data_IF_488531977406
#
_entry.id   IF_488531977406
#
_cell.length_a   1.000
_cell.length_b   1.000
_cell.length_c   1.000
_cell.angle_alpha   90.00
_cell.angle_beta   90.00
_cell.angle_gamma   90.00
#
_symmetry.space_group_name_H-M   'P 1'
#
loop_
_entity.id
_entity.type
_entity.pdbx_description
1 polymer ?
#
# COMPACT_ATOMS: atom_id res chain seq x y z
N UNK A 1 7.49 -29.41 1.07
CA UNK A 1 8.17 -27.86 1.01
C UNK A 1 6.88 -27.04 2.04
N UNK A 2 7.74 -26.85 2.98
CA UNK A 2 7.26 -24.80 3.71
C UNK A 2 7.31 -24.19 3.36
N UNK A 3 6.66 -23.27 2.40
CA UNK A 3 6.65 -21.83 1.86
C UNK A 3 6.87 -20.67 3.08
N UNK A 4 7.77 -20.70 4.08
CA UNK A 4 8.03 -19.82 5.06
C UNK A 4 7.63 -18.47 4.14
N UNK A 5 6.78 -17.81 4.62
CA UNK A 5 6.99 -16.42 4.69
C UNK A 5 7.48 -16.04 5.23
N UNK A 6 8.98 -15.83 4.65
CA UNK A 6 10.17 -15.10 5.85
C UNK A 6 9.75 -13.79 5.83
N UNK A 7 8.72 -12.81 6.48
CA UNK A 7 9.25 -11.49 7.01
C UNK A 7 10.49 -11.55 6.84
N UNK A 8 11.31 -11.08 5.98
CA UNK A 8 13.14 -10.73 6.37
C UNK A 8 12.79 -9.41 7.13
N UNK A 9 12.86 -9.45 8.26
CA UNK A 9 13.08 -7.78 9.24
C UNK A 9 14.03 -7.27 8.58
N UNK A 10 14.81 -7.62 7.79
CA UNK A 10 15.95 -6.80 7.54
C UNK A 10 15.36 -6.08 5.87
N UNK A 11 14.26 -6.74 5.43
CA UNK A 11 13.50 -5.74 4.35
C UNK A 11 12.64 -4.18 4.80
N UNK A 12 12.81 -3.87 5.40
CA UNK A 12 12.20 -3.14 6.37
C UNK A 12 12.73 -1.61 6.09
N UNK A 13 12.11 -0.39 4.93
CA UNK A 13 12.68 0.47 5.08
C UNK A 13 13.01 1.41 6.07
N UNK A 14 14.13 1.97 6.27
CA UNK A 14 14.46 2.86 7.08
C UNK A 14 14.90 4.13 6.78
N UNK A 15 15.31 5.05 7.66
CA UNK A 15 15.57 6.70 7.55
C UNK A 15 14.28 7.48 6.79
N UNK A 16 13.08 6.95 6.96
CA UNK A 16 11.83 7.73 6.18
C UNK A 16 12.21 9.08 6.71
N UNK A 17 11.69 9.79 6.05
CA UNK A 17 11.62 11.39 5.50
C UNK A 17 10.92 11.77 4.73
N UNK A 18 10.20 12.96 5.94
CA UNK A 18 8.86 13.50 4.93
C UNK A 18 9.43 15.13 4.89
N UNK A 19 9.61 15.68 4.13
CA UNK A 19 9.45 17.22 3.90
C UNK A 19 8.67 18.18 2.78
N UNK A 20 7.78 18.83 3.86
CA UNK A 20 7.09 20.02 3.18
C UNK A 20 7.73 20.73 1.91
N UNK A 21 6.87 19.94 0.72
CA UNK A 21 7.20 20.94 -0.65
C UNK A 21 6.69 22.59 -0.74
N UNK A 22 5.43 22.38 -0.84
CA UNK A 22 4.18 23.66 -0.64
C UNK A 22 3.11 23.56 0.40
N UNK A 23 1.99 24.14 0.45
CA UNK A 23 1.61 24.47 1.30
C UNK A 23 0.58 22.75 1.56
N UNK A 24 0.17 22.14 0.59
CA UNK A 24 -0.19 20.79 0.54
C UNK A 24 0.60 19.51 0.06
N UNK A 25 1.92 19.60 -0.31
CA UNK A 25 2.27 18.58 -0.94
C UNK A 25 3.60 18.00 0.37
N UNK A 26 3.71 17.06 0.60
CA UNK A 26 5.04 16.51 1.01
C UNK A 26 5.79 15.22 -0.24
N UNK A 27 6.85 15.51 0.05
CA UNK A 27 8.49 14.41 -0.14
C UNK A 27 8.39 13.60 0.33
N UNK A 28 8.20 12.46 0.45
CA UNK A 28 8.81 11.17 1.77
C UNK A 28 10.20 10.71 0.78
N UNK A 29 11.15 10.43 1.22
CA UNK A 29 12.11 9.46 1.04
C UNK A 29 12.41 8.17 2.06
N UNK A 30 13.18 7.40 1.85
CA UNK A 30 13.28 6.09 3.08
C UNK A 30 14.78 5.77 1.83
N UNK A 31 15.52 4.58 3.04
CA UNK A 31 16.23 3.32 2.17
C UNK A 31 15.93 2.46 2.04
N UNK A 32 15.90 2.18 0.78
CA UNK A 32 15.32 0.68 0.50
C UNK A 32 16.01 -0.34 1.11
N UNK A 33 15.50 -1.58 1.36
CA UNK A 33 16.10 -2.91 1.90
C UNK A 33 15.43 -3.89 1.46
N UNK A 34 14.29 -3.96 0.75
CA UNK A 34 13.79 -4.92 0.53
C UNK A 34 14.22 -5.72 -0.82
N UNK A 35 14.14 -7.02 -0.58
CA UNK A 35 14.39 -7.62 -2.13
C UNK A 35 13.34 -8.39 -2.19
N UNK A 36 12.88 -8.04 -3.68
CA UNK A 36 11.94 -8.87 -4.46
C UNK A 36 10.44 -8.46 -3.97
N UNK A 37 10.14 -7.20 -3.16
CA UNK A 37 9.19 -6.45 -2.99
C UNK A 37 8.17 -6.87 -4.54
N UNK A 38 7.09 -6.12 -4.58
CA UNK A 38 6.15 -5.76 -5.30
C UNK A 38 5.39 -4.59 -5.45
N UNK A 39 5.90 -3.38 -4.87
CA UNK A 39 5.98 -2.74 -4.12
C UNK A 39 5.90 -2.01 -2.64
N UNK A 40 5.59 -1.06 -2.69
CA UNK A 40 5.25 -0.04 -1.07
C UNK A 40 3.74 0.22 -0.93
N UNK A 41 3.91 0.20 0.58
CA UNK A 41 2.24 0.85 0.89
C UNK A 41 2.83 2.24 1.76
N UNK A 42 2.46 3.40 1.11
CA UNK A 42 2.58 4.42 1.91
C UNK A 42 1.27 4.58 2.71
N UNK A 43 1.12 4.58 4.35
CA UNK A 43 0.41 4.54 5.54
C UNK A 43 0.36 5.58 5.99
N UNK A 44 -0.90 5.87 6.25
CA UNK A 44 -1.34 7.66 7.10
C UNK A 44 -1.94 6.58 8.63
N UNK A 45 -1.30 7.55 9.39
CA UNK A 45 -2.43 7.53 10.59
C UNK A 45 -2.80 9.04 11.45
N UNK A 46 -4.16 9.21 10.90
CA UNK A 46 -4.39 10.73 11.33
C UNK A 46 -4.26 10.64 12.60
N UNK A 47 -4.17 11.81 13.27
CA UNK A 47 -4.19 12.37 14.57
C UNK A 47 -5.48 12.06 15.13
N UNK A 48 -5.15 11.41 16.06
CA UNK A 48 -6.69 10.55 16.75
C UNK A 48 -6.82 9.64 16.22
N UNK A 49 -6.14 8.92 15.03
CA UNK A 49 -6.75 7.67 14.75
C UNK A 49 -5.78 6.53 15.65
N UNK A 50 -6.90 5.44 15.38
CA UNK A 50 -6.13 3.93 16.25
C UNK A 50 -5.09 3.11 15.24
N UNK A 51 -5.42 3.43 14.07
CA UNK A 51 -4.56 2.20 13.16
C UNK A 51 -4.00 3.52 12.03
N UNK A 52 -3.25 2.94 11.54
CA UNK A 52 -2.27 2.77 10.02
C UNK A 52 -3.07 2.85 8.92
N UNK A 53 -3.45 2.80 7.96
CA UNK A 53 -4.02 2.61 6.75
C UNK A 53 -3.43 3.31 5.38
N UNK A 54 -3.29 2.63 4.55
CA UNK A 54 -2.55 2.65 2.95
C UNK A 54 -3.68 3.83 2.46
N UNK A 55 -2.14 5.12 1.91
CA UNK A 55 -2.76 6.25 1.21
C UNK A 55 -2.25 5.81 0.25
N UNK A 56 -1.50 5.30 -0.17
CA UNK A 56 -0.79 5.17 -1.49
C UNK A 56 -0.26 3.51 -1.64
N UNK A 57 -0.22 3.29 -3.13
CA UNK A 57 -0.04 1.87 -3.44
C UNK A 57 1.53 2.34 -4.65
N UNK A 58 2.49 1.91 -4.00
CA UNK A 58 3.75 2.69 -5.14
C UNK A 58 4.42 1.50 -5.46
N UNK A 59 5.10 1.78 -6.89
CA UNK A 59 6.38 0.12 -7.75
C UNK A 59 7.23 0.15 -6.41
N UNK A 60 7.53 -1.38 -7.50
CA UNK A 60 8.34 -2.08 -6.42
C UNK A 60 9.80 -1.01 -7.13
N UNK A 61 10.62 -1.36 -6.22
CA UNK A 61 12.01 -0.47 -6.26
C UNK A 61 12.36 1.20 -6.21
N UNK A 62 11.51 1.59 -5.82
CA UNK A 62 11.41 3.20 -5.27
C UNK A 62 11.63 3.33 -4.03
N UNK A 63 12.01 4.60 -3.65
CA UNK A 63 12.67 5.30 -2.47
C UNK A 63 12.40 6.84 -2.47
N UNK A 64 11.19 6.83 -3.11
CA UNK A 64 10.72 8.43 -2.82
C UNK A 64 9.52 8.40 -3.46
N UNK A 65 8.35 9.49 -2.82
CA UNK A 65 7.21 9.47 -3.31
C UNK A 65 6.61 10.83 -3.11
N UNK A 66 5.77 11.63 -3.74
CA UNK A 66 5.11 12.56 -3.75
C UNK A 66 3.88 12.66 -3.36
N UNK A 67 3.11 12.82 -1.79
CA UNK A 67 1.77 13.11 -1.17
C UNK A 67 1.62 14.51 -1.88
N UNK A 68 0.31 14.71 -2.12
CA UNK A 68 -1.08 15.82 -2.15
C UNK A 68 -1.95 15.65 -0.86
N UNK A 69 -1.30 15.97 -0.11
CA UNK A 69 -2.54 15.71 1.09
C UNK A 69 -3.55 16.89 1.32
N UNK A 70 -4.80 16.54 1.88
CA UNK A 70 -5.87 17.08 2.03
C UNK A 70 -5.81 18.33 2.88
N UNK A 71 -6.38 19.05 3.36
CA UNK A 71 -6.25 20.54 4.29
C UNK A 71 -6.25 19.54 5.77
N UNK A 72 -7.44 18.23 5.46
CA UNK A 72 -7.46 17.96 7.54
C UNK A 72 -6.65 16.92 7.54
N UNK A 73 -5.56 16.71 6.58
CA UNK A 73 -4.60 15.34 6.50
C UNK A 73 -2.98 16.25 7.42
N UNK A 74 -3.30 17.43 7.18
CA UNK A 74 -2.14 18.09 7.35
C UNK A 74 -1.00 17.70 9.09
N UNK A 75 -2.00 16.75 10.03
CA UNK A 75 -1.48 16.14 11.25
C UNK A 75 -1.61 14.57 10.84
N UNK A 76 -0.99 13.79 10.37
CA UNK A 76 -0.98 12.46 10.32
C UNK A 76 0.71 11.64 10.53
N UNK A 77 0.56 10.89 10.93
CA UNK A 77 2.03 10.20 11.28
C UNK A 77 1.83 9.20 9.68
N UNK A 78 3.27 9.20 9.34
CA UNK A 78 3.26 8.14 8.24
C UNK A 78 4.44 7.13 8.30
N UNK A 79 4.35 5.97 7.33
CA UNK A 79 5.18 4.85 7.64
C UNK A 79 5.32 4.29 6.14
N UNK A 80 6.39 4.17 5.92
CA UNK A 80 6.42 2.94 3.88
C UNK A 80 6.77 1.41 4.79
N UNK A 81 6.03 0.20 3.54
CA UNK A 81 5.80 -1.32 4.07
C UNK A 81 5.92 -1.33 2.87
N UNK A 82 6.93 -2.58 2.67
CA UNK A 82 6.89 -3.09 1.67
C UNK A 82 5.90 -4.39 1.63
N UNK A 83 5.59 -4.26 0.43
CA UNK A 83 4.61 -6.12 0.27
C UNK A 83 4.93 -6.94 -0.89
N UNK A 84 4.74 -8.08 -0.94
CA UNK A 84 4.77 -9.30 -2.05
C UNK A 84 3.15 -9.81 -1.96
N UNK A 85 2.88 -9.96 -3.23
CA UNK A 85 1.99 -11.13 -3.60
C UNK A 85 1.78 -12.15 -2.59
N UNK A 86 0.64 -12.40 -1.74
CA UNK A 86 0.61 -13.75 -1.49
C UNK A 86 0.50 -14.57 -2.50
N UNK A 87 -0.31 -15.50 -2.34
CA UNK A 87 -1.24 -16.97 -2.63
C UNK A 87 -2.29 -16.26 -3.69
N UNK A 88 -2.54 -16.49 -4.94
CA UNK A 88 -3.53 -16.24 -5.79
C UNK A 88 -4.62 -17.10 -5.24
N UNK A 89 -5.98 -16.27 -5.31
CA UNK A 89 -7.34 -17.07 -4.65
C UNK A 89 -7.52 -18.12 -5.98
N UNK A 90 -8.52 -18.82 -5.44
CA UNK A 90 -9.89 -19.58 -6.58
C UNK A 90 -10.06 -18.32 -7.45
N UNK A 91 -10.12 -18.60 -8.75
CA UNK A 91 -11.35 -18.11 -9.51
C UNK A 91 -12.54 -18.65 -9.45
N UNK A 92 -13.70 -17.41 -9.52
CA UNK A 92 -15.04 -17.14 -9.39
C UNK A 92 -15.84 -16.91 -10.50
N UNK A 93 -16.56 -17.90 -11.08
CA UNK A 93 -16.99 -17.21 -12.88
C UNK A 93 -18.61 -17.62 -12.80
N UNK A 94 -18.86 -16.67 -12.50
CA UNK A 94 -20.71 -16.35 -12.43
C UNK A 94 -21.28 -16.21 -14.06
N UNK A 95 -21.77 -16.87 -14.45
CA UNK A 95 -23.40 -16.20 -15.89
C UNK A 95 -24.40 -15.80 -15.12
N UNK A 96 -24.80 -14.53 -15.65
CA UNK A 96 -26.01 -14.15 -15.26
C UNK A 96 -26.63 -14.24 -16.63
N UNK A 97 -28.24 -15.12 -16.01
CA UNK A 97 -28.96 -14.86 -17.39
C UNK A 97 -29.19 -16.14 -18.29
N UNK A 98 -30.05 -17.32 -17.73
CA UNK A 98 -31.14 -17.66 -18.45
C UNK A 98 -32.49 -17.40 -18.28
N UNK A 99 -33.14 -16.69 -18.98
CA UNK A 99 -34.55 -15.92 -19.45
C UNK A 99 -35.41 -17.20 -19.15
N UNK A 100 -36.52 -17.56 -18.39
CA UNK A 100 -37.41 -18.65 -18.17
C UNK A 100 -38.51 -18.32 -19.46
N UNK A 101 -37.77 -19.41 -20.52
CA UNK A 101 -38.74 -20.03 -21.80
C UNK A 101 -39.96 -19.80 -20.69
N UNK A 102 -40.91 -18.60 -21.22
CA UNK A 102 -42.16 -18.87 -21.28
C UNK A 102 -42.78 -19.42 -21.80
N UNK A 103 -43.89 -20.48 -21.29
CA UNK A 103 -45.02 -21.35 -22.23
C UNK A 103 -46.13 -20.62 -22.66
N UNK A 104 -45.78 -20.04 -24.16
CA UNK A 104 -47.17 -20.21 -24.63
C UNK A 104 -48.80 -20.57 -24.27
#
# INVERSE_FOLDING_TARGET
MRTSHVRRPSATPTDLRATVMHANGIRFTWTDHAAGERGYLLEDRPRGGGSFRPVAVLDPDINSFGLITLPNEKRASYRVRPFVYGERSNIARITTGERPAGRG
#
